data_IF_815037157766
#
_entry.id   IF_815037157766
#
_cell.length_a   1.000
_cell.length_b   1.000
_cell.length_c   1.000
_cell.angle_alpha   90.00
_cell.angle_beta   90.00
_cell.angle_gamma   90.00
#
_symmetry.space_group_name_H-M   'P 1'
#
loop_
_entity.id
_entity.type
_entity.pdbx_description
1 polymer ?
#
# COMPACT_ATOMS: atom_id res chain seq x y z
N UNK A 1 -29.27 -5.45 -16.65
CA UNK A 1 -29.64 -5.26 -17.54
C UNK A 1 -28.58 -6.38 -18.16
N UNK A 2 -29.35 -8.18 -18.69
CA UNK A 2 -28.31 -8.91 -19.25
C UNK A 2 -27.30 -8.67 -20.59
N UNK A 3 -27.73 -7.33 -21.39
CA UNK A 3 -26.61 -6.77 -22.45
C UNK A 3 -25.88 -6.23 -21.74
N UNK A 4 -25.68 -5.07 -20.56
CA UNK A 4 -25.09 -4.41 -19.84
C UNK A 4 -23.56 -5.36 -19.44
N UNK A 5 -24.54 -6.60 -18.34
CA UNK A 5 -23.48 -7.91 -18.39
C UNK A 5 -22.63 -7.99 -19.21
N UNK A 6 -23.02 -8.72 -20.17
CA UNK A 6 -22.63 -9.26 -21.27
C UNK A 6 -21.30 -8.16 -21.53
N UNK A 7 -21.66 -7.04 -22.17
CA UNK A 7 -20.58 -5.96 -22.52
C UNK A 7 -19.84 -5.96 -21.70
N UNK A 8 -20.18 -5.72 -20.15
CA UNK A 8 -18.97 -5.29 -19.49
C UNK A 8 -18.49 -6.60 -19.06
N UNK A 9 -18.76 -7.88 -18.71
CA UNK A 9 -17.54 -8.96 -18.15
C UNK A 9 -17.50 -9.99 -19.35
N UNK A 10 -18.53 -10.39 -19.98
CA UNK A 10 -18.46 -11.78 -20.83
C UNK A 10 -17.22 -12.04 -21.74
N UNK A 11 -17.39 -10.02 -22.83
CA UNK A 11 -16.75 -9.98 -24.01
C UNK A 11 -15.12 -9.85 -23.56
N UNK A 12 -15.04 -9.04 -22.45
CA UNK A 12 -13.50 -8.40 -22.28
C UNK A 12 -12.86 -9.87 -21.58
N UNK A 13 -13.74 -10.91 -20.65
CA UNK A 13 -12.86 -12.18 -20.02
C UNK A 13 -12.70 -12.73 -21.51
N UNK A 14 -13.52 -13.61 -22.69
CA UNK A 14 -13.41 -13.81 -23.45
C UNK A 14 -11.96 -13.24 -24.44
N UNK A 15 -11.69 -11.80 -24.61
CA UNK A 15 -10.66 -11.13 -25.35
C UNK A 15 -9.17 -11.74 -23.97
N UNK A 16 -9.94 -11.86 -22.87
CA UNK A 16 -8.42 -12.26 -21.92
C UNK A 16 -8.23 -13.94 -21.98
N UNK A 17 -9.11 -14.38 -22.15
CA UNK A 17 -9.02 -15.41 -22.92
C UNK A 17 -8.15 -16.33 -23.93
N UNK A 18 -8.45 -15.61 -25.20
CA UNK A 18 -7.82 -15.81 -26.38
C UNK A 18 -6.26 -15.13 -26.12
N UNK A 19 -6.50 -13.85 -25.42
CA UNK A 19 -5.50 -13.40 -25.37
C UNK A 19 -4.23 -14.51 -24.56
N UNK A 20 -4.71 -14.83 -23.86
CA UNK A 20 -3.53 -15.81 -22.69
C UNK A 20 -3.80 -17.12 -23.95
N UNK A 21 -4.10 -17.30 -24.15
CA UNK A 21 -4.07 -18.76 -25.36
C UNK A 21 -3.09 -18.26 -26.39
N UNK A 22 -2.87 -17.27 -26.95
CA UNK A 22 -2.19 -16.69 -28.14
C UNK A 22 -0.94 -16.50 -27.29
N UNK A 23 -0.81 -16.23 -26.26
CA UNK A 23 0.77 -15.81 -25.79
C UNK A 23 1.23 -16.91 -24.64
N UNK A 24 0.27 -17.93 -24.77
CA UNK A 24 1.07 -19.47 -23.88
C UNK A 24 0.86 -19.21 -22.28
N UNK A 25 -0.35 -18.01 -21.27
CA UNK A 25 -0.15 -17.57 -20.30
C UNK A 25 -0.95 -18.89 -19.79
N UNK A 26 0.00 -19.50 -19.09
CA UNK A 26 -1.11 -20.85 -17.83
C UNK A 26 -1.65 -20.13 -16.61
N UNK A 27 -0.44 -18.77 -16.18
CA UNK A 27 -0.43 -18.08 -14.84
C UNK A 27 -0.96 -17.28 -14.94
N UNK A 28 -2.43 -16.64 -14.85
CA UNK A 28 -2.96 -15.13 -14.88
C UNK A 28 -2.55 -14.87 -13.59
N UNK A 29 -2.36 -14.79 -12.59
CA UNK A 29 -1.62 -14.27 -11.43
C UNK A 29 -0.20 -13.98 -11.33
N UNK A 30 0.82 -14.67 -12.27
CA UNK A 30 1.66 -14.27 -12.52
C UNK A 30 1.49 -13.16 -13.71
N UNK A 31 0.49 -12.76 -14.34
CA UNK A 31 0.83 -11.80 -15.11
C UNK A 31 1.81 -10.47 -15.16
N UNK A 32 2.88 -10.52 -15.59
CA UNK A 32 3.55 -9.42 -16.11
C UNK A 32 3.25 -8.13 -16.52
N UNK A 33 4.10 -7.04 -16.71
CA UNK A 33 3.57 -5.64 -17.01
C UNK A 33 3.16 -5.48 -18.40
N UNK A 34 4.30 -5.88 -19.13
CA UNK A 34 4.43 -6.14 -20.29
C UNK A 34 3.13 -6.70 -21.20
N UNK A 35 2.89 -8.06 -20.30
CA UNK A 35 1.67 -8.53 -21.25
C UNK A 35 0.65 -7.33 -20.82
N UNK A 36 0.23 -7.43 -19.60
CA UNK A 36 -0.61 -6.40 -19.44
C UNK A 36 -1.16 -5.19 -20.54
N UNK A 37 -0.16 -4.76 -20.70
CA UNK A 37 0.28 -3.26 -21.30
C UNK A 37 0.00 -4.12 -22.88
N UNK A 38 0.26 -5.15 -23.94
CA UNK A 38 0.32 -5.42 -24.71
C UNK A 38 -1.48 -6.26 -24.59
N UNK A 39 -2.38 -6.65 -23.82
CA UNK A 39 -3.67 -6.99 -23.38
C UNK A 39 -4.19 -5.61 -23.86
N UNK A 40 -4.11 -4.51 -23.20
CA UNK A 40 -4.40 -3.33 -23.13
C UNK A 40 -4.71 -2.58 -24.38
N UNK A 41 -3.58 -2.81 -25.44
CA UNK A 41 -3.52 -2.71 -26.79
C UNK A 41 -4.35 -3.29 -27.69
N UNK A 42 -4.89 -3.88 -27.20
CA UNK A 42 -5.77 -5.53 -27.90
C UNK A 42 -7.27 -4.47 -27.55
N UNK A 43 -7.80 -4.44 -26.21
CA UNK A 43 -8.81 -3.63 -25.81
C UNK A 43 -9.11 -2.17 -26.32
N UNK A 44 -7.84 -1.56 -26.30
CA UNK A 44 -7.99 -0.18 -27.12
C UNK A 44 -8.78 0.13 -28.79
N UNK A 45 -8.37 -1.03 -29.51
CA UNK A 45 -8.91 -2.39 -30.34
C UNK A 45 -10.13 -1.80 -30.69
N UNK A 46 -11.08 -2.65 -29.17
CA UNK A 46 -12.48 -2.93 -29.32
C UNK A 46 -13.60 -2.23 -28.92
N UNK A 47 -12.88 -1.47 -27.86
CA UNK A 47 -13.73 -0.45 -26.90
C UNK A 47 -13.11 0.90 -26.79
N UNK A 48 -14.42 1.81 -26.63
CA UNK A 48 -13.66 3.18 -25.70
C UNK A 48 -13.68 3.28 -24.39
N UNK A 49 -13.91 2.56 -23.89
CA UNK A 49 -13.69 2.35 -22.24
C UNK A 49 -12.82 1.46 -21.64
N UNK A 50 -11.43 1.67 -22.08
CA UNK A 50 -10.60 1.02 -22.10
C UNK A 50 -10.54 0.24 -20.19
N UNK A 51 -10.57 1.37 -19.54
CA UNK A 51 -10.18 1.16 -18.07
C UNK A 51 -11.67 0.49 -17.33
N UNK A 52 -12.54 0.18 -17.53
CA UNK A 52 -13.77 -0.39 -17.57
C UNK A 52 -13.39 -2.17 -17.70
N UNK A 53 -12.69 -2.23 -18.98
CA UNK A 53 -12.81 -4.03 -19.43
C UNK A 53 -11.37 -4.34 -19.18
N UNK A 54 -10.76 -3.13 -18.75
CA UNK A 54 -9.43 -3.87 -18.23
C UNK A 54 -9.58 -4.58 -16.88
N UNK A 55 -10.44 -3.95 -15.80
CA UNK A 55 -10.74 -4.64 -14.73
C UNK A 55 -11.08 -5.77 -15.06
N UNK A 56 -11.29 -6.62 -16.07
CA UNK A 56 -11.53 -8.22 -16.00
C UNK A 56 -10.15 -8.71 -15.46
N UNK A 57 -8.98 -8.68 -15.80
CA UNK A 57 -7.70 -8.93 -15.21
C UNK A 57 -7.62 -9.09 -13.77
N UNK A 58 -8.12 -7.92 -13.14
CA UNK A 58 -8.15 -7.68 -11.37
C UNK A 58 -8.86 -8.48 -11.02
N UNK A 59 -10.10 -8.52 -11.65
CA UNK A 59 -11.44 -9.19 -10.89
C UNK A 59 -10.93 -11.10 -11.05
N UNK A 60 -10.65 -11.34 -12.19
CA UNK A 60 -9.97 -12.59 -12.19
C UNK A 60 -8.99 -12.70 -11.35
N UNK A 61 -8.06 -12.47 -11.12
CA UNK A 61 -7.21 -12.35 -10.35
C UNK A 61 -7.30 -12.71 -9.13
N UNK A 62 -8.32 -11.72 -8.22
CA UNK A 62 -9.01 -11.74 -7.29
C UNK A 62 -9.56 -12.86 -7.13
N UNK A 63 -10.62 -13.28 -8.07
CA UNK A 63 -11.32 -14.77 -7.92
C UNK A 63 -10.16 -15.97 -7.62
N UNK A 64 -9.40 -16.16 -8.58
CA UNK A 64 -8.22 -17.29 -8.37
C UNK A 64 -7.82 -16.89 -7.06
N UNK A 65 -6.93 -15.91 -6.65
CA UNK A 65 -6.13 -15.78 -5.36
C UNK A 65 -7.38 -16.40 -4.08
N UNK A 66 -8.37 -15.55 -4.35
CA UNK A 66 -9.39 -16.01 -3.12
C UNK A 66 -10.02 -17.28 -3.37
N UNK A 67 -9.99 -17.89 -3.89
CA UNK A 67 -10.59 -19.40 -4.16
C UNK A 67 -9.41 -20.47 -4.02
N UNK A 68 -8.61 -19.66 -3.95
CA UNK A 68 -7.07 -21.09 -4.23
C UNK A 68 -7.14 -21.95 -3.18
N UNK A 69 -6.82 -23.64 -2.75
CA UNK A 69 -6.88 -24.48 -1.96
C UNK A 69 -6.12 -23.55 -0.78
N UNK A 70 -5.15 -23.06 -1.06
CA UNK A 70 -3.49 -22.30 -0.95
C UNK A 70 -3.13 -20.78 -0.86
N UNK A 71 -2.66 -20.35 -0.30
CA UNK A 71 -2.15 -18.98 -1.09
C UNK A 71 -1.33 -18.98 -1.64
N UNK A 72 -1.22 -18.20 -2.90
CA UNK A 72 -0.19 -18.19 -4.40
C UNK A 72 0.30 -17.22 -3.36
N UNK A 73 1.59 -17.30 -2.97
CA UNK A 73 2.69 -16.33 -2.76
C UNK A 73 3.55 -15.83 -4.03
N UNK A 74 3.33 -16.76 -4.74
CA UNK A 74 3.98 -16.36 -6.33
C UNK A 74 3.68 -15.27 -7.31
N UNK A 75 1.76 -15.07 -6.60
CA UNK A 75 0.91 -13.93 -7.13
C UNK A 75 1.38 -12.71 -7.30
N UNK A 76 1.60 -11.87 -8.12
CA UNK A 76 1.95 -10.66 -8.16
C UNK A 76 0.70 -9.55 -7.47
N UNK A 77 -0.11 -10.04 -7.41
CA UNK A 77 -1.45 -9.51 -6.76
C UNK A 77 -1.40 -10.10 -5.13
N UNK A 78 -1.24 -9.68 -3.98
CA UNK A 78 -2.46 -10.61 -3.23
C UNK A 78 -3.03 -9.63 -2.60
N UNK A 79 -4.53 -10.23 -2.30
CA UNK A 79 -5.88 -9.48 -2.05
C UNK A 79 -5.96 -9.62 -0.30
N UNK A 80 -6.20 -9.06 0.12
CA UNK A 80 -5.96 -9.18 2.03
C UNK A 80 -6.86 -9.67 2.94
N UNK A 81 -8.11 -9.95 1.87
CA UNK A 81 -9.69 -10.48 2.25
C UNK A 81 -9.09 -12.23 2.39
N UNK A 82 -7.90 -12.57 2.16
CA UNK A 82 -7.27 -13.78 2.06
C UNK A 82 -6.67 -13.85 3.11
N UNK A 83 -6.39 -12.95 4.33
CA UNK A 83 -5.39 -13.12 5.47
C UNK A 83 -6.05 -13.01 6.50
N UNK A 84 -7.04 -13.30 6.53
CA UNK A 84 -8.26 -13.03 8.01
C UNK A 84 -7.16 -12.14 9.03
N UNK A 85 -6.82 -10.50 8.28
CA UNK A 85 -5.73 -10.21 9.48
C UNK A 85 -6.51 -9.87 10.97
N UNK A 86 -6.17 -9.71 11.93
CA UNK A 86 -6.86 -9.20 12.97
C UNK A 86 -7.24 -7.53 13.11
N UNK A 87 -8.00 -7.34 13.56
CA UNK A 87 -8.85 -5.38 13.22
C UNK A 87 -7.78 -4.79 13.92
N UNK A 88 -6.89 -5.02 15.05
CA UNK A 88 -5.36 -4.30 15.44
C UNK A 88 -4.88 -3.75 13.85
N UNK A 89 -4.70 -4.66 13.23
CA UNK A 89 -3.77 -4.73 11.79
C UNK A 89 -4.13 -4.03 10.75
N UNK A 90 -5.52 -3.60 10.82
CA UNK A 90 -6.35 -2.90 9.91
C UNK A 90 -7.27 -1.51 9.74
N UNK A 91 -6.72 -0.54 9.14
CA UNK A 91 -7.38 0.83 9.10
C UNK A 91 -8.61 0.75 8.38
N UNK A 92 -9.73 0.56 8.92
CA UNK A 92 -11.44 1.11 8.43
C UNK A 92 -11.79 1.94 8.05
N UNK A 93 -10.65 3.35 8.02
CA UNK A 93 -11.07 4.44 7.81
C UNK A 93 -10.30 4.57 6.11
N UNK A 94 -9.06 3.70 5.82
CA UNK A 94 -8.80 3.36 4.54
C UNK A 94 -7.98 2.25 4.70
N UNK A 95 -8.76 1.04 4.36
CA UNK A 95 -8.25 0.07 3.89
C UNK A 95 -7.75 -0.14 2.83
N UNK A 96 -6.55 -1.19 3.40
CA UNK A 96 -5.56 -1.58 1.90
C UNK A 96 -5.94 -2.85 1.49
N UNK A 97 -6.62 -2.89 0.21
CA UNK A 97 -7.14 -3.87 -0.44
C UNK A 97 -6.55 -5.06 -0.99
N UNK A 98 -5.24 -4.48 -1.53
CA UNK A 98 -4.42 -5.62 -2.26
C UNK A 98 -2.64 -4.98 -1.89
N UNK A 99 -1.75 -5.88 -2.18
CA UNK A 99 -0.54 -5.17 -2.44
C UNK A 99 -0.34 -5.85 -4.08
N UNK A 100 0.23 -4.78 -4.41
CA UNK A 100 0.77 -5.36 -5.63
C UNK A 100 2.28 -5.24 -5.76
N UNK A 101 3.06 -6.49 -6.73
CA UNK A 101 4.32 -6.48 -6.82
C UNK A 101 4.40 -6.06 -8.45
N UNK A 102 3.56 -5.65 -8.90
CA UNK A 102 3.53 -6.10 -10.63
C UNK A 102 5.03 -4.96 -11.28
N UNK A 103 4.97 -3.78 -10.56
CA UNK A 103 5.80 -2.58 -10.95
C UNK A 103 7.04 -3.42 -10.47
N UNK A 104 7.72 -4.33 -9.74
CA UNK A 104 8.95 -5.02 -9.67
C UNK A 104 9.23 -5.61 -10.87
N UNK A 105 10.37 -5.02 -12.16
CA UNK A 105 9.96 -5.87 -13.73
C UNK A 105 10.58 -6.85 -13.17
N UNK A 106 11.88 -6.78 -12.30
CA UNK A 106 12.57 -7.71 -12.09
C UNK A 106 12.40 -8.53 -11.98
N UNK A 107 12.36 -10.00 -12.44
CA UNK A 107 11.65 -11.00 -11.42
C UNK A 107 12.44 -11.57 -9.95
N UNK A 108 13.71 -11.48 -10.32
CA UNK A 108 14.59 -11.72 -8.93
C UNK A 108 14.25 -10.60 -7.37
N UNK A 109 14.22 -9.46 -8.03
CA UNK A 109 13.97 -8.50 -6.92
C UNK A 109 12.73 -8.44 -6.48
N UNK A 110 11.34 -8.71 -7.61
CA UNK A 110 10.18 -8.98 -6.83
C UNK A 110 9.95 -10.33 -6.09
N UNK A 111 10.40 -11.13 -6.46
CA UNK A 111 10.22 -12.51 -5.26
C UNK A 111 10.97 -12.17 -3.96
N UNK A 112 12.14 -11.45 -3.76
CA UNK A 112 12.82 -10.60 -2.30
C UNK A 112 12.11 -10.16 -1.57
N UNK A 113 10.94 -9.32 -3.00
CA UNK A 113 9.95 -8.90 -2.10
C UNK A 113 8.75 -9.36 -1.68
N UNK A 114 8.40 -10.13 -2.38
CA UNK A 114 7.66 -10.85 -1.81
C UNK A 114 7.46 -11.45 -0.81
N UNK A 115 8.98 -12.50 -0.52
CA UNK A 115 9.53 -12.76 0.68
C UNK A 115 9.30 -11.55 1.86
N UNK A 116 9.79 -11.00 1.65
CA UNK A 116 9.67 -9.98 2.65
C UNK A 116 8.21 -9.61 3.36
N UNK A 117 7.23 -9.07 2.25
CA UNK A 117 6.06 -9.07 2.26
C UNK A 117 5.20 -10.32 3.16
N UNK A 118 5.47 -11.55 2.80
CA UNK A 118 5.20 -12.71 3.33
C UNK A 118 5.34 -12.60 4.73
N UNK A 119 6.47 -12.56 5.15
CA UNK A 119 7.51 -12.18 6.47
C UNK A 119 6.03 -10.90 7.46
N UNK A 120 6.18 -10.25 7.16
CA UNK A 120 5.41 -9.09 7.75
C UNK A 120 3.83 -9.68 7.89
N UNK A 121 3.57 -9.72 6.74
CA UNK A 121 1.84 -10.01 6.67
C UNK A 121 1.50 -11.44 7.47
N UNK A 122 2.33 -12.55 7.17
CA UNK A 122 2.55 -13.73 8.30
C UNK A 122 2.80 -13.77 9.47
N UNK A 123 3.80 -12.91 10.05
CA UNK A 123 4.21 -13.20 11.28
C UNK A 123 4.48 -11.71 11.85
N UNK A 124 4.35 -11.02 11.27
CA UNK A 124 4.82 -9.32 11.93
C UNK A 124 3.42 -8.62 12.80
N UNK A 125 3.85 -7.64 13.75
CA UNK A 125 2.84 -6.93 13.93
C UNK A 125 1.94 -5.84 13.52
N UNK A 126 2.84 -5.46 12.01
CA UNK A 126 2.64 -4.15 11.51
C UNK A 126 1.49 -4.19 11.04
N UNK A 127 0.53 -2.80 10.88
CA UNK A 127 -0.53 -2.87 9.89
C UNK A 127 -0.54 -2.74 8.52
N UNK A 128 -1.49 -3.47 8.00
CA UNK A 128 -1.26 -3.27 6.50
C UNK A 128 -1.19 -2.12 5.72
N UNK A 129 -1.24 -1.28 6.30
CA UNK A 129 -0.98 0.48 6.00
C UNK A 129 0.31 0.56 6.21
N UNK A 130 1.12 0.01 7.16
CA UNK A 130 2.72 0.64 7.40
C UNK A 130 3.38 -0.73 6.62
N UNK A 131 2.80 -1.64 6.13
CA UNK A 131 3.38 -2.36 5.21
C UNK A 131 3.31 -2.19 3.98
N UNK A 132 2.04 -1.43 3.78
CA UNK A 132 2.51 -1.42 2.05
C UNK A 132 3.16 0.34 2.02
N UNK A 133 2.96 0.99 2.97
CA UNK A 133 3.85 2.12 2.82
C UNK A 133 5.72 1.53 2.93
N UNK A 134 5.92 1.01 3.66
CA UNK A 134 7.28 0.25 3.82
C UNK A 134 7.60 -0.35 2.10
N UNK A 135 6.52 -1.09 1.93
CA UNK A 135 7.04 -1.63 0.13
C UNK A 135 6.96 -1.00 -0.69
N UNK A 136 6.40 0.29 -0.99
CA UNK A 136 6.10 1.11 -1.85
C UNK A 136 7.82 2.26 -1.61
N UNK A 137 8.09 1.90 -0.89
CA UNK A 137 9.49 2.67 -0.81
C UNK A 137 10.72 2.03 -1.33
N UNK A 138 10.16 0.16 -0.79
CA UNK A 138 11.29 -0.65 -1.62
C UNK A 138 11.40 -0.54 -3.11
N UNK A 139 9.70 -0.76 -3.48
CA UNK A 139 10.02 -0.79 -5.11
C UNK A 139 10.86 0.46 -5.39
N UNK A 140 10.53 1.37 -5.06
CA UNK A 140 11.50 2.76 -5.32
C UNK A 140 12.58 2.31 -5.75
N UNK A 141 13.65 1.45 -4.77
CA UNK A 141 14.59 1.60 -4.78
C UNK A 141 15.11 0.15 -5.82
N UNK A 142 14.16 -1.10 -5.56
CA UNK A 142 14.43 -2.21 -6.42
C UNK A 142 14.07 -1.69 -8.18
N UNK A 143 13.51 -0.43 -8.28
CA UNK A 143 12.81 -0.04 -9.81
C UNK A 143 14.26 0.94 -10.06
N UNK A 144 15.26 1.74 -9.55
CA UNK A 144 16.14 2.47 -9.31
C UNK A 144 17.14 0.76 -10.09
N UNK A 145 17.30 0.37 -9.43
CA UNK A 145 18.43 -0.94 -9.80
C UNK A 145 17.45 -2.11 -10.75
N UNK A 146 16.71 -2.26 -11.72
CA UNK A 146 16.05 -2.83 -12.34
C UNK A 146 17.19 -3.64 -13.18
N UNK A 147 17.74 -3.06 -13.57
CA UNK A 147 19.16 -3.34 -14.83
C UNK A 147 19.89 -4.59 -13.90
N UNK A 148 20.29 -4.44 -12.71
CA UNK A 148 21.17 -5.24 -11.71
C UNK A 148 20.40 -7.22 -11.59
N UNK A 149 21.04 -7.39 -11.69
CA UNK A 149 21.14 -8.80 -11.50
C UNK A 149 20.04 -9.11 -10.51
N UNK A 150 20.48 -8.75 -9.39
CA UNK A 150 19.84 -8.53 -8.17
C UNK A 150 20.13 -7.67 -7.39
N UNK A 151 19.33 -6.67 -6.46
CA UNK A 151 19.57 -5.87 -4.98
C UNK A 151 20.26 -6.32 -3.97
N UNK A 152 20.87 -7.58 -3.93
CA UNK A 152 21.67 -8.26 -3.54
C UNK A 152 23.14 -8.05 -4.02
N UNK A 153 23.05 -7.69 -4.69
CA UNK A 153 24.98 -7.82 -5.39
C UNK A 153 24.97 -5.49 -5.55
N UNK A 154 23.92 -5.34 -5.62
CA UNK A 154 24.31 -3.90 -5.45
C UNK A 154 25.19 -3.38 -4.12
N UNK A 155 26.48 -2.56 -4.76
CA UNK A 155 27.15 -1.89 -3.58
C UNK A 155 26.87 -0.69 -2.84
N UNK A 156 28.23 -0.71 -2.24
CA UNK A 156 28.03 1.05 -1.14
C UNK A 156 27.99 2.31 -2.13
N UNK A 157 28.78 1.73 -3.65
CA UNK A 157 29.00 3.32 -4.40
C UNK A 157 27.87 3.52 -4.52
N UNK A 158 27.16 2.37 -5.48
CA UNK A 158 25.91 2.49 -6.10
C UNK A 158 24.96 2.87 -5.38
N UNK A 159 24.69 2.52 -4.14
CA UNK A 159 23.98 3.00 -3.26
C UNK A 159 24.17 4.75 -2.39
N UNK A 160 25.37 4.67 -2.50
CA UNK A 160 25.93 6.52 -2.41
C UNK A 160 24.98 7.29 -3.47
N UNK A 161 25.38 6.83 -5.02
CA UNK A 161 24.81 7.58 -6.01
C UNK A 161 22.98 7.55 -6.08
N UNK A 162 22.63 6.65 -5.64
CA UNK A 162 21.04 6.45 -5.27
C UNK A 162 20.82 7.57 -4.51
N UNK A 163 21.34 6.86 -3.17
CA UNK A 163 21.10 8.18 -1.95
C UNK A 163 21.56 9.48 -2.28
N UNK A 164 22.45 10.24 -3.25
CA UNK A 164 22.61 11.50 -3.28
C UNK A 164 21.75 12.14 -5.00
N UNK A 165 21.36 11.16 -5.29
CA UNK A 165 19.86 11.70 -6.59
C UNK A 165 18.63 11.58 -5.61
N UNK A 166 18.01 11.19 -4.41
CA UNK A 166 17.09 10.87 -3.16
C UNK A 166 17.28 12.47 -2.77
N UNK A 167 18.34 12.72 -2.43
CA UNK A 167 18.62 14.40 -2.05
C UNK A 167 18.05 15.79 -3.13
N UNK A 168 18.81 15.28 -4.19
CA UNK A 168 18.07 16.66 -4.94
C UNK A 168 17.17 16.93 -5.43
N UNK A 169 15.89 15.66 -4.94
CA UNK A 169 15.22 15.65 -5.44
C UNK A 169 13.82 16.77 -4.27
N UNK A 170 14.66 17.40 -3.37
CA UNK A 170 14.05 18.28 -2.16
C UNK A 170 13.39 17.65 -1.55
N UNK A 171 13.84 16.53 -1.30
CA UNK A 171 13.03 15.51 0.15
C UNK A 171 13.41 15.97 1.20
N UNK A 172 12.21 16.66 2.28
CA UNK A 172 12.15 16.49 3.49
C UNK A 172 13.56 15.46 4.42
N UNK A 173 14.29 16.52 4.97
CA UNK A 173 15.00 15.46 6.02
C UNK A 173 14.30 14.41 6.47
N UNK A 174 13.05 14.51 7.31
CA UNK A 174 12.52 13.02 7.92
C UNK A 174 11.87 12.19 6.57
N UNK A 175 11.70 12.86 5.95
CA UNK A 175 11.06 11.66 4.78
C UNK A 175 11.97 11.00 4.28
N UNK A 176 13.44 11.59 3.80
CA UNK A 176 14.27 11.43 3.87
C UNK A 176 14.62 9.97 4.87
N UNK A 177 15.03 10.06 6.14
CA UNK A 177 15.65 9.46 7.23
C UNK A 177 14.33 8.21 7.01
N UNK A 178 13.00 8.37 7.17
CA UNK A 178 12.11 7.60 6.94
C UNK A 178 12.69 5.96 5.67
N UNK A 179 13.05 6.37 4.53
CA UNK A 179 13.52 5.58 3.34
C UNK A 179 14.34 4.79 3.90
N UNK A 180 15.60 6.07 4.50
CA UNK A 180 16.87 4.67 4.82
C UNK A 180 16.67 4.01 5.53
N UNK A 181 15.53 4.36 6.85
CA UNK A 181 15.17 2.97 7.67
C UNK A 181 14.52 2.38 6.80
N UNK A 182 13.76 2.47 5.87
CA UNK A 182 13.00 1.20 5.06
C UNK A 182 13.83 0.18 4.32
N UNK A 183 14.95 0.99 3.89
CA UNK A 183 15.81 0.21 2.76
C UNK A 183 16.80 -0.60 3.63
N UNK A 184 17.31 -0.14 4.88
CA UNK A 184 18.32 -0.90 6.05
C UNK A 184 17.19 -2.49 6.61
N UNK A 185 15.85 -1.83 6.83
CA UNK A 185 15.08 -3.12 7.12
C UNK A 185 14.76 -4.15 5.92
N UNK A 186 14.68 -3.54 5.43
CA UNK A 186 14.88 -4.97 4.02
C UNK A 186 16.08 -5.41 3.73
N UNK A 187 17.01 -4.83 3.86
CA UNK A 187 18.77 -5.43 3.30
C UNK A 187 18.99 -6.40 5.07
N UNK A 188 17.93 -5.64 6.21
CA UNK A 188 18.84 -7.10 7.27
C UNK A 188 17.81 -7.73 6.96
N UNK A 189 16.53 -7.58 6.53
CA UNK A 189 15.64 -8.91 6.09
C UNK A 189 16.51 -10.15 5.23
N UNK A 190 17.09 -9.19 4.34
CA UNK A 190 18.05 -10.50 3.34
C UNK A 190 18.96 -10.75 4.12
N UNK A 191 19.35 -10.55 4.53
CA UNK A 191 20.81 -10.67 5.53
C UNK A 191 20.80 -12.04 6.15
N UNK A 192 19.33 -11.77 7.10
CA UNK A 192 19.09 -12.37 8.54
C UNK A 192 18.82 -13.85 7.44
N UNK A 193 17.63 -13.98 6.37
CA UNK A 193 17.17 -14.84 5.42
C UNK A 193 18.73 -15.55 4.70
N UNK A 194 19.58 -14.53 4.67
CA UNK A 194 20.84 -15.53 4.16
C UNK A 194 20.87 -15.28 2.35
N UNK A 195 20.39 -14.17 1.76
CA UNK A 195 20.36 -13.94 0.58
C UNK A 195 21.20 -13.08 0.23
N UNK A 196 22.13 -12.50 1.78
CA UNK A 196 23.34 -11.80 1.09
C UNK A 196 24.28 -11.68 2.42
N UNK A 197 25.25 -11.55 2.17
CA UNK A 197 26.23 -11.92 3.31
C UNK A 197 26.23 -10.95 4.27
N UNK A 198 26.93 -9.43 3.78
CA UNK A 198 26.44 -8.59 4.22
C UNK A 198 25.76 -7.46 4.05
N UNK A 199 25.90 -6.55 4.61
CA UNK A 199 24.58 -5.22 4.41
C UNK A 199 25.31 -4.10 3.58
N UNK A 200 25.17 -3.68 2.39
CA UNK A 200 26.05 -3.11 1.60
C UNK A 200 26.45 -1.74 2.50
N UNK A 201 25.52 -0.88 3.48
CA UNK A 201 25.36 0.27 3.92
C UNK A 201 25.27 0.24 5.02
N UNK A 202 25.80 1.39 6.36
CA UNK A 202 25.48 1.89 7.51
C UNK A 202 24.19 2.86 7.41
N UNK A 203 23.33 2.76 7.68
CA UNK A 203 22.09 3.99 7.93
C UNK A 203 22.51 5.55 8.36
N UNK A 204 23.63 5.23 9.94
CA UNK A 204 24.00 6.04 10.74
C UNK A 204 25.02 7.62 9.79
N UNK A 205 25.55 6.53 8.87
CA UNK A 205 26.19 7.70 7.73
C UNK A 205 25.49 8.32 6.82
N UNK A 206 24.13 7.94 6.45
CA UNK A 206 23.20 8.93 5.89
C UNK A 206 22.04 9.51 6.61
N UNK A 207 21.57 9.26 7.60
CA UNK A 207 20.52 9.46 8.48
C UNK A 207 20.63 11.17 8.58
N UNK A 208 20.22 12.20 8.46
CA UNK A 208 20.32 13.62 8.82
C UNK A 208 19.61 13.95 9.98
N UNK A 209 19.80 15.11 10.51
CA UNK A 209 19.26 15.53 11.99
C UNK A 209 18.67 16.07 11.81
N UNK A 210 17.15 15.98 12.15
CA UNK A 210 15.76 16.45 12.29
C UNK A 210 15.36 17.04 13.12
N UNK A 211 15.10 18.14 13.21
CA UNK A 211 14.15 19.14 13.90
C UNK A 211 12.80 19.16 14.14
N UNK A 212 12.18 18.85 15.10
CA UNK A 212 10.68 19.01 14.98
C UNK A 212 10.13 20.83 14.89
N UNK A 213 9.27 20.74 14.16
CA UNK A 213 9.02 22.33 13.26
C UNK A 213 7.74 22.06 14.66
N UNK A 214 7.83 23.00 15.64
CA UNK A 214 6.13 23.36 16.41
C UNK A 214 5.53 24.27 15.45
N UNK A 215 4.51 23.78 14.87
CA UNK A 215 3.55 24.38 14.54
C UNK A 215 2.66 25.05 15.16
N UNK A 216 2.14 25.84 15.70
CA UNK A 216 1.05 26.36 15.87
C UNK A 216 -0.12 25.83 15.61
N UNK A 217 -0.82 25.00 15.77
CA UNK A 217 -2.09 24.99 15.31
C UNK A 217 -3.40 25.70 16.21
N UNK A 218 -3.34 26.15 16.98
CA UNK A 218 -4.08 26.96 17.88
C UNK A 218 -5.42 27.56 17.38
N UNK A 219 -6.36 27.06 17.11
CA UNK A 219 -7.36 27.59 16.59
C UNK A 219 -7.56 29.02 17.75
N UNK A 220 -8.11 30.55 17.16
CA UNK A 220 -8.54 31.57 17.42
C UNK A 220 -9.73 31.69 18.19
N UNK A 221 -9.92 31.99 19.93
CA UNK A 221 -11.16 32.11 20.14
C UNK A 221 -12.62 32.47 19.58
N UNK A 222 -11.80 33.32 18.77
CA UNK A 222 -13.24 34.17 18.15
C UNK A 222 -13.62 33.11 17.18
N UNK A 223 -12.49 32.74 16.25
CA UNK A 223 -13.13 31.13 15.21
C UNK A 223 -14.11 30.04 15.75
N UNK A 224 -13.36 29.78 16.83
CA UNK A 224 -13.90 28.69 17.75
C UNK A 224 -15.28 29.03 18.43
N UNK A 225 -15.44 30.32 18.98
CA UNK A 225 -17.08 30.55 19.08
C UNK A 225 -17.82 30.73 17.97
N UNK A 226 -17.16 31.09 16.91
CA UNK A 226 -18.62 31.29 15.62
C UNK A 226 -18.41 29.65 15.06
N UNK A 227 -17.52 28.72 15.28
CA UNK A 227 -17.78 27.23 15.20
C UNK A 227 -19.57 26.96 15.83
N UNK A 228 -18.89 27.21 17.22
CA UNK A 228 -19.83 26.80 17.84
C UNK A 228 -21.46 27.39 18.36
N UNK A 229 -21.08 28.59 17.62
CA UNK A 229 -22.81 29.03 17.28
C UNK A 229 -23.34 28.72 16.14
N UNK A 230 -22.77 28.14 15.05
CA UNK A 230 -22.84 27.81 13.76
C UNK A 230 -23.19 26.16 13.60
N UNK A 231 -22.73 25.23 14.57
CA UNK A 231 -22.74 23.66 15.07
C UNK A 231 -24.21 23.28 14.61
N UNK A 232 -24.98 24.05 14.64
CA UNK A 232 -26.57 23.44 14.64
C UNK A 232 -27.40 23.52 12.88
N UNK A 233 -26.20 24.01 12.19
CA UNK A 233 -26.34 24.35 11.02
C UNK A 233 -26.19 22.60 10.72
N UNK A 234 -25.10 22.39 11.04
CA UNK A 234 -24.55 21.13 10.79
C UNK A 234 -25.73 19.51 10.93
N UNK A 235 -25.80 18.81 9.70
CA UNK A 235 -26.22 17.67 10.29
C UNK A 235 -25.95 17.12 11.51
N UNK A 236 -26.91 15.70 12.12
CA UNK A 236 -26.38 15.39 13.16
C UNK A 236 -24.96 14.37 13.50
N UNK A 237 -25.09 13.56 12.54
CA UNK A 237 -23.42 12.81 12.38
C UNK A 237 -22.60 13.75 12.44
N UNK A 238 -22.10 14.57 11.56
CA UNK A 238 -20.94 15.74 11.57
C UNK A 238 -20.62 16.22 12.62
N UNK A 239 -21.85 16.98 13.58
CA UNK A 239 -22.00 17.43 14.53
C UNK A 239 -21.27 16.70 15.83
N UNK A 240 -21.88 15.48 15.71
CA UNK A 240 -21.45 14.54 17.20
C UNK A 240 -20.27 14.38 16.98
N UNK A 241 -19.02 14.23 15.70
CA UNK A 241 -18.10 13.83 15.82
C UNK A 241 -16.67 15.18 15.38
N UNK A 242 -17.51 15.97 15.75
CA UNK A 242 -17.08 17.50 15.56
C UNK A 242 -16.79 17.29 17.09
N UNK A 243 -18.03 17.17 18.09
CA UNK A 243 -17.94 17.69 19.66
C UNK A 243 -17.37 16.69 19.80
N UNK A 244 -16.67 15.21 19.58
CA UNK A 244 -16.18 14.48 19.93
C UNK A 244 -14.87 14.79 19.97
N UNK A 245 -14.40 15.21 19.01
CA UNK A 245 -13.07 15.55 18.65
C UNK A 245 -12.72 16.51 19.68
N UNK A 246 -13.39 17.14 19.67
CA UNK A 246 -13.27 19.01 20.56
C UNK A 246 -13.24 18.77 21.91
N UNK A 247 -13.97 17.84 22.17
CA UNK A 247 -14.52 17.61 23.56
C UNK A 247 -13.18 16.54 24.16
N UNK A 248 -12.52 15.41 23.35
CA UNK A 248 -11.61 14.42 23.59
C UNK A 248 -10.06 14.47 23.21
N UNK A 249 -10.46 15.74 22.66
CA UNK A 249 -8.98 15.71 21.83
C UNK A 249 -8.23 14.53 20.59
N UNK A 250 -9.32 13.72 20.54
CA UNK A 250 -8.68 12.35 19.43
C UNK A 250 -8.76 13.02 18.43
N UNK A 251 -7.82 11.71 17.90
CA UNK A 251 -7.93 11.86 15.96
C UNK A 251 -9.15 11.45 15.70
N UNK A 252 -9.56 12.10 14.20
CA UNK A 252 -10.43 11.52 13.69
C UNK A 252 -10.54 9.70 13.10
N UNK A 253 -9.80 9.60 12.92
CA UNK A 253 -9.63 8.01 12.95
C UNK A 253 -9.79 7.47 14.00
N UNK A 254 -9.79 7.70 15.42
CA UNK A 254 -9.99 7.18 16.19
C UNK A 254 -11.46 7.25 16.81
N UNK A 255 -12.13 8.51 16.68
CA UNK A 255 -13.48 8.94 16.79
C UNK A 255 -14.48 8.27 15.89
N UNK A 256 -13.55 7.88 14.67
CA UNK A 256 -14.91 7.33 13.54
C UNK A 256 -14.53 5.66 13.97
N UNK A 257 -13.66 5.54 15.16
CA UNK A 257 -13.61 4.01 14.77
C UNK A 257 -14.23 3.57 16.78
N UNK A 258 -14.11 4.13 17.20
CA UNK A 258 -14.61 3.94 18.97
C UNK A 258 -16.42 3.07 18.76
N UNK A 259 -15.86 2.03 19.49
CA UNK A 259 -17.19 1.03 19.74
C UNK A 259 -17.95 1.82 20.44
N UNK A 260 -19.39 1.15 20.98
CA UNK A 260 -20.37 1.61 21.33
C UNK A 260 -20.40 1.49 22.59
N UNK A 261 -19.30 0.62 23.49
CA UNK A 261 -19.36 0.82 24.55
C UNK A 261 -17.88 1.34 25.04
N UNK A 262 -17.84 2.47 24.30
CA UNK A 262 -16.29 2.87 24.70
C UNK A 262 -16.71 4.09 25.47
N UNK A 263 -18.03 4.40 26.22
CA UNK A 263 -17.87 5.10 27.15
C UNK A 263 -18.58 4.41 28.18
N UNK A 264 -18.57 4.91 29.50
CA UNK A 264 -19.25 4.60 30.72
C UNK A 264 -19.32 5.50 31.21
N UNK A 265 -20.27 5.55 31.85
CA UNK A 265 -21.20 6.49 32.60
C UNK A 265 -21.39 5.77 34.28
N UNK A 266 -20.78 6.22 35.18
CA UNK A 266 -21.27 6.12 37.12
C UNK A 266 -22.63 6.57 37.08
N UNK A 267 -22.92 8.13 37.07
CA UNK A 267 -23.94 8.76 37.77
C UNK A 267 -23.49 10.18 37.53
N UNK A 268 -21.82 10.46 37.45
CA UNK A 268 -21.14 11.77 38.20
C UNK A 268 -20.47 12.29 36.82
N UNK A 269 -19.20 10.75 36.69
CA UNK A 269 -18.31 10.91 35.82
C UNK A 269 -18.50 10.06 34.54
N UNK A 270 -18.06 10.34 33.32
CA UNK A 270 -17.75 9.60 31.60
C UNK A 270 -16.25 9.29 31.87
N UNK A 271 -16.40 7.92 31.73
CA UNK A 271 -14.62 7.56 31.45
C UNK A 271 -14.75 6.92 29.70
#
# INVERSE_FOLDING_TARGET
DPKERRVRYLLPLHWLYDFCVEEEIDDLEGLELEQIQRFEKIVEQKVVNVKNSMQIIDNSRKILFLTAPEIHWHANVWYMERFHLSEDRLNPSNPVQRLSFIEVINKKNRELLQEYAKYHVGIGGLTIANIRGQLYEVKRLLEYFKEEESICQVDENQLDDYFRKLEEKDTKDDTFNKRIVHYIKFYQFLNVRGYMKEIPFKPEYYLKKTYPEHHDRTVEEKVYMEILHKLYAFPLVPRLIFLHLWCTGLRISEVCTLKGDAYYWDGEDAW
#
